data_IF_183103924610
#
_entry.id   IF_183103924610
#
_cell.length_a   1.000
_cell.length_b   1.000
_cell.length_c   1.000
_cell.angle_alpha   90.00
_cell.angle_beta   90.00
_cell.angle_gamma   90.00
#
_symmetry.space_group_name_H-M   'P 1'
#
loop_
_entity.id
_entity.type
_entity.pdbx_description
1 polymer ?
#
# COMPACT_ATOMS: atom_id res chain seq x y z
N UNK A 1 18.59 7.00 47.94
CA UNK A 1 17.23 6.47 48.74
C UNK A 1 16.43 7.43 48.53
N UNK A 2 15.26 7.47 47.54
CA UNK A 2 14.10 8.10 47.90
C UNK A 2 13.07 7.20 47.11
N UNK A 3 11.74 7.12 48.13
CA UNK A 3 11.23 5.67 48.49
C UNK A 3 9.76 6.25 47.27
N UNK A 4 9.10 5.13 46.63
CA UNK A 4 7.67 5.24 45.97
C UNK A 4 6.88 5.80 47.12
N UNK A 5 5.64 6.68 46.67
CA UNK A 5 4.41 6.69 47.25
C UNK A 5 3.73 6.71 46.03
N UNK A 6 2.54 6.06 46.02
CA UNK A 6 1.04 6.14 45.61
C UNK A 6 0.13 6.15 46.68
N UNK A 7 -1.07 6.55 46.59
CA UNK A 7 -1.81 6.15 46.64
C UNK A 7 -2.93 5.58 45.76
N UNK A 8 -3.90 5.28 45.15
CA UNK A 8 -4.80 4.58 44.91
C UNK A 8 -6.40 5.69 45.12
N UNK A 9 -6.71 6.03 44.28
CA UNK A 9 -8.20 6.93 44.49
C UNK A 9 -9.34 6.31 43.30
N UNK A 10 -9.90 5.42 44.01
CA UNK A 10 -10.99 4.33 43.44
C UNK A 10 -12.23 5.14 43.04
N UNK A 11 -12.30 5.48 41.56
CA UNK A 11 -13.59 6.04 40.99
C UNK A 11 -13.83 5.05 40.01
N UNK A 12 -15.15 4.45 40.52
CA UNK A 12 -15.83 3.37 39.66
C UNK A 12 -16.94 4.15 38.79
N UNK A 13 -16.93 3.63 38.00
CA UNK A 13 -17.96 3.56 36.83
C UNK A 13 -18.28 2.32 35.53
N UNK A 14 -19.10 1.23 35.58
CA UNK A 14 -18.79 0.38 34.73
C UNK A 14 -19.52 -0.03 33.14
N UNK A 15 -18.56 -0.35 32.61
CA UNK A 15 -19.16 -0.52 31.07
C UNK A 15 -18.49 -1.06 30.66
N UNK A 16 -19.05 -2.92 31.13
CA UNK A 16 -19.00 -4.04 29.36
C UNK A 16 -18.89 -3.57 28.21
N UNK A 17 -18.26 -3.41 27.23
CA UNK A 17 -18.78 -3.89 26.04
C UNK A 17 -17.00 -4.08 25.02
N UNK A 18 -17.14 -5.45 25.02
CA UNK A 18 -16.46 -5.76 23.38
C UNK A 18 -15.63 -5.62 22.50
N UNK A 19 -14.67 -5.97 21.91
CA UNK A 19 -13.95 -5.79 21.01
C UNK A 19 -14.69 -5.50 19.61
N UNK A 20 -15.11 -3.79 19.55
CA UNK A 20 -15.64 -3.63 18.44
C UNK A 20 -14.93 -3.37 17.06
N UNK A 21 -14.34 -4.45 16.36
CA UNK A 21 -14.56 -4.50 14.62
C UNK A 21 -15.35 -2.91 14.51
N UNK A 22 -14.89 -2.16 13.35
CA UNK A 22 -16.04 -1.65 12.63
C UNK A 22 -15.06 -0.37 12.28
N UNK A 23 -14.44 -0.45 11.08
CA UNK A 23 -15.55 -0.20 10.03
C UNK A 23 -16.31 1.77 9.99
N UNK A 24 -15.48 2.50 10.33
CA UNK A 24 -16.00 3.79 9.67
C UNK A 24 -14.87 4.49 8.64
N UNK A 25 -15.82 3.99 7.29
CA UNK A 25 -15.46 4.17 6.11
C UNK A 25 -15.47 6.16 5.73
N UNK A 26 -15.82 7.06 6.67
CA UNK A 26 -15.73 8.30 6.55
C UNK A 26 -14.61 9.23 6.99
N UNK A 27 -13.57 8.69 7.57
CA UNK A 27 -12.41 9.42 7.71
C UNK A 27 -11.57 9.14 7.07
N UNK A 28 -11.44 8.49 5.93
CA UNK A 28 -10.58 7.99 5.05
C UNK A 28 -10.54 8.91 3.96
N UNK A 29 -11.57 8.93 3.42
CA UNK A 29 -11.65 10.61 2.38
C UNK A 29 -10.88 11.85 2.50
N UNK A 30 -10.38 12.13 3.51
CA UNK A 30 -9.78 13.18 4.20
C UNK A 30 -8.77 13.00 3.98
N UNK A 31 -7.67 11.58 4.13
CA UNK A 31 -6.20 11.65 3.92
C UNK A 31 -5.79 12.25 2.55
N UNK A 32 -4.75 12.23 2.78
CA UNK A 32 -3.84 12.18 1.37
C UNK A 32 -3.90 10.98 0.49
N UNK A 33 -4.24 10.89 -0.72
CA UNK A 33 -3.92 9.46 -1.57
C UNK A 33 -3.10 8.42 -1.30
N UNK A 34 -1.70 9.04 -0.79
CA UNK A 34 -0.62 8.37 -0.33
C UNK A 34 -0.79 7.32 0.90
N UNK A 35 -1.50 8.27 1.80
CA UNK A 35 -1.58 7.18 3.49
C UNK A 35 -2.79 6.75 2.94
N UNK A 36 -3.91 6.72 2.12
CA UNK A 36 -4.95 6.07 1.86
C UNK A 36 -4.48 4.88 1.25
N UNK A 37 -3.93 4.94 0.29
CA UNK A 37 -3.03 3.65 -0.24
C UNK A 37 -2.23 2.69 -0.05
N UNK A 38 -1.59 3.31 1.14
CA UNK A 38 -0.75 2.43 1.71
C UNK A 38 -1.05 1.64 3.63
N UNK A 39 -2.67 1.92 3.28
CA UNK A 39 -3.16 1.42 4.60
C UNK A 39 -4.51 -0.01 4.12
N UNK A 40 -4.41 0.04 2.75
CA UNK A 40 -5.48 -0.99 2.10
C UNK A 40 -4.78 -2.00 2.64
N UNK A 41 -5.16 -3.00 3.13
CA UNK A 41 -4.98 -4.42 3.35
C UNK A 41 -5.42 -4.92 1.89
N UNK A 42 -4.93 -6.57 2.02
CA UNK A 42 -5.40 -7.70 0.86
C UNK A 42 -6.42 -8.07 1.37
N UNK A 43 -7.01 -8.17 2.12
CA UNK A 43 -9.00 -8.42 2.82
C UNK A 43 -9.76 -7.20 2.46
N UNK A 44 -8.82 -6.20 2.15
CA UNK A 44 -9.71 -4.81 1.75
C UNK A 44 -9.97 -5.01 -0.40
N UNK A 45 -8.64 -5.89 -0.87
CA UNK A 45 -8.22 -6.20 -2.33
C UNK A 45 -9.47 -6.90 -2.78
N UNK A 46 -9.39 -7.92 -1.77
CA UNK A 46 -10.33 -9.14 -1.78
C UNK A 46 -11.87 -9.19 -2.14
N UNK A 47 -12.11 -7.97 -1.36
CA UNK A 47 -13.52 -7.27 -1.49
C UNK A 47 -13.75 -6.15 -2.43
N UNK A 48 -12.68 -6.50 -3.13
CA UNK A 48 -13.11 -5.29 -4.36
C UNK A 48 -14.18 -5.86 -5.81
N UNK A 49 -14.96 -5.25 -5.74
CA UNK A 49 -16.19 -5.53 -7.22
C UNK A 49 -16.19 -4.94 -8.75
N UNK A 50 -16.03 -5.60 -9.83
CA UNK A 50 -16.59 -5.28 -10.80
C UNK A 50 -16.81 -3.44 -11.08
N UNK A 51 -18.06 -3.73 -10.48
CA UNK A 51 -18.80 -2.51 -10.21
C UNK A 51 -17.72 -1.67 -9.35
N UNK A 52 -17.33 -1.91 -8.19
CA UNK A 52 -16.02 -0.89 -7.25
C UNK A 52 -14.95 -0.44 -8.65
N UNK A 53 -14.52 -1.08 -9.24
CA UNK A 53 -13.25 -0.53 -10.22
C UNK A 53 -14.32 0.30 -11.46
N UNK A 54 -15.14 0.34 -11.80
CA UNK A 54 -15.89 0.51 -12.44
C UNK A 54 -16.29 2.24 -11.87
N UNK A 55 -16.80 2.26 -10.94
CA UNK A 55 -16.82 3.37 -10.26
C UNK A 55 -16.05 4.43 -9.86
N UNK A 56 -15.16 3.93 -9.64
CA UNK A 56 -13.35 4.61 -9.53
C UNK A 56 -12.87 4.76 -10.36
N UNK A 57 -12.93 3.92 -12.02
CA UNK A 57 -12.54 4.49 -13.37
C UNK A 57 -13.44 6.04 -13.84
N UNK A 58 -14.33 5.64 -13.51
CA UNK A 58 -15.58 6.85 -13.59
C UNK A 58 -15.11 8.32 -13.11
N UNK A 59 -14.34 7.87 -11.88
CA UNK A 59 -13.97 9.10 -11.28
C UNK A 59 -12.52 9.32 -10.93
N UNK A 60 -11.69 8.86 -11.58
CA UNK A 60 -10.23 8.50 -11.17
C UNK A 60 -9.69 9.95 -12.31
N UNK A 61 -8.63 10.66 -11.97
CA UNK A 61 -7.78 11.60 -12.58
C UNK A 61 -7.03 10.87 -12.93
N UNK A 62 -6.05 11.54 -14.36
CA UNK A 62 -5.16 11.38 -14.47
C UNK A 62 -3.80 11.33 -13.57
N UNK A 63 -3.99 12.31 -12.65
CA UNK A 63 -2.67 12.78 -11.90
C UNK A 63 -2.90 11.60 -10.64
N UNK A 64 -4.14 11.07 -10.27
CA UNK A 64 -4.32 10.42 -8.93
C UNK A 64 -4.12 8.94 -9.59
N UNK A 65 -4.41 8.49 -10.83
CA UNK A 65 -3.91 7.21 -12.05
C UNK A 65 -2.51 7.21 -11.33
N UNK A 66 -1.29 8.26 -11.90
CA UNK A 66 -0.01 8.60 -11.98
C UNK A 66 0.30 8.01 -10.69
N UNK A 67 -0.16 9.22 -9.73
CA UNK A 67 0.26 8.60 -8.33
C UNK A 67 0.14 7.40 -7.68
N UNK A 68 -0.78 6.67 -8.21
CA UNK A 68 -1.26 5.28 -7.55
C UNK A 68 -0.08 4.49 -8.28
N UNK A 69 -0.40 4.47 -9.17
CA UNK A 69 0.86 3.54 -10.29
C UNK A 69 2.30 3.79 -9.52
N UNK A 70 2.65 5.02 -9.67
CA UNK A 70 4.18 5.15 -8.68
C UNK A 70 4.59 4.36 -7.48
N UNK A 71 3.28 5.00 -6.57
CA UNK A 71 3.14 4.23 -5.04
C UNK A 71 2.80 2.60 -5.27
N UNK A 72 1.62 2.03 -5.82
CA UNK A 72 2.18 0.88 -6.18
C UNK A 72 3.32 -0.02 -6.43
N UNK A 73 4.18 0.87 -7.21
CA UNK A 73 5.85 0.53 -7.81
C UNK A 73 6.46 0.26 -6.16
N UNK A 74 6.10 1.71 -6.02
CA UNK A 74 7.23 1.66 -4.66
C UNK A 74 7.14 1.11 -3.52
N UNK A 75 6.31 0.76 -3.36
CA UNK A 75 5.50 -0.20 -2.11
C UNK A 75 5.39 -2.28 -2.42
N UNK A 76 5.92 -2.37 -3.86
CA UNK A 76 5.86 -3.75 -4.28
C UNK A 76 4.54 -4.40 -4.09
N UNK A 77 2.97 -3.49 -3.94
CA UNK A 77 2.03 -4.15 -4.08
C UNK A 77 1.28 -4.52 -5.00
N UNK A 78 1.51 -4.76 -6.04
CA UNK A 78 1.41 -5.10 -7.23
C UNK A 78 1.32 -7.26 -7.08
N UNK A 79 1.92 -7.54 -6.22
CA UNK A 79 1.59 -9.13 -5.84
C UNK A 79 0.66 -9.47 -5.17
N UNK A 80 0.12 -8.66 -4.42
CA UNK A 80 -0.96 -8.65 -3.34
C UNK A 80 -2.27 -8.29 -4.08
N UNK A 81 -2.12 -7.41 -5.09
CA UNK A 81 -3.47 -7.15 -6.13
C UNK A 81 -3.50 -8.45 -6.84
N UNK A 82 -2.57 -9.03 -7.90
CA UNK A 82 -2.65 -10.13 -8.57
C UNK A 82 -3.21 -11.26 -7.20
N UNK A 83 -2.72 -11.17 -6.45
CA UNK A 83 -3.19 -12.62 -5.47
C UNK A 83 -4.43 -12.50 -4.37
N UNK A 84 -4.95 -11.31 -4.27
CA UNK A 84 -6.11 -11.15 -3.90
C UNK A 84 -7.31 -10.80 -4.59
N UNK A 85 -7.15 -9.59 -5.90
CA UNK A 85 -8.32 -9.22 -6.22
C UNK A 85 -8.94 -10.39 -7.25
N UNK A 86 -10.15 -10.55 -7.33
CA UNK A 86 -11.34 -10.96 -7.69
C UNK A 86 -10.79 -11.52 -9.40
N UNK A 87 -11.30 -12.22 -9.95
CA UNK A 87 -11.21 -12.37 -11.50
C UNK A 87 -11.79 -11.79 -12.16
N UNK A 88 -13.36 -11.81 -11.57
CA UNK A 88 -13.71 -10.40 -12.17
C UNK A 88 -13.95 -8.78 -12.47
N UNK A 89 -12.96 -8.73 -11.09
CA UNK A 89 -12.42 -7.33 -10.71
C UNK A 89 -11.61 -6.96 -11.40
N UNK A 90 -10.34 -8.11 -11.86
CA UNK A 90 -9.87 -7.94 -12.64
C UNK A 90 -10.04 -7.63 -14.32
N UNK A 91 -10.77 -8.18 -14.55
CA UNK A 91 -11.47 -8.29 -16.11
C UNK A 91 -11.65 -6.99 -16.38
N UNK A 92 -12.36 -6.47 -15.52
CA UNK A 92 -13.42 -5.04 -15.47
C UNK A 92 -11.93 -3.84 -15.34
N UNK A 93 -11.07 -3.89 -14.91
CA UNK A 93 -9.70 -3.54 -14.35
C UNK A 93 -9.10 -3.40 -15.76
N UNK A 94 -8.92 -4.95 -16.68
CA UNK A 94 -7.98 -4.77 -17.92
C UNK A 94 -8.82 -4.53 -19.45
N UNK A 95 -9.98 -4.29 -19.09
CA UNK A 95 -11.41 -4.01 -19.97
C UNK A 95 -11.16 -2.68 -20.67
N UNK A 96 -10.56 -1.68 -19.76
CA UNK A 96 -10.94 -0.27 -19.99
C UNK A 96 -9.31 0.14 -19.38
N UNK A 97 -8.36 -0.85 -19.35
CA UNK A 97 -6.51 -0.25 -20.07
C UNK A 97 -6.89 0.53 -21.64
N UNK A 98 -6.19 1.51 -21.37
CA UNK A 98 -6.09 2.60 -23.05
C UNK A 98 -4.44 2.43 -22.62
N UNK A 99 -3.97 2.61 -24.28
CA UNK A 99 -2.52 2.61 -24.68
C UNK A 99 -2.00 3.88 -23.73
N UNK A 100 -3.05 5.04 -23.93
CA UNK A 100 -2.32 6.22 -22.98
C UNK A 100 -1.79 5.67 -21.36
N UNK A 101 -2.44 4.82 -21.00
CA UNK A 101 -2.50 4.40 -19.39
C UNK A 101 -1.39 3.32 -19.54
N UNK A 102 -1.29 2.07 -20.50
CA UNK A 102 -0.23 1.53 -21.14
C UNK A 102 1.12 2.59 -20.92
N UNK A 103 1.62 3.31 -21.26
CA UNK A 103 2.31 4.18 -21.74
C UNK A 103 2.69 4.87 -20.41
N UNK A 104 1.72 5.48 -19.68
CA UNK A 104 2.12 5.71 -18.44
C UNK A 104 2.20 4.86 -17.56
N UNK A 105 2.34 3.81 -17.52
CA UNK A 105 3.37 2.18 -16.39
C UNK A 105 4.54 2.10 -16.62
N UNK A 106 4.59 2.23 -18.31
CA UNK A 106 5.72 2.03 -18.97
C UNK A 106 6.77 3.24 -18.80
N UNK A 107 6.65 4.51 -18.53
CA UNK A 107 7.37 5.46 -17.94
C UNK A 107 7.51 5.37 -16.87
N UNK A 108 6.51 5.18 -15.65
CA UNK A 108 7.13 5.23 -14.82
C UNK A 108 8.28 3.82 -14.19
N UNK A 109 7.52 2.89 -14.76
CA UNK A 109 8.85 1.88 -14.42
C UNK A 109 10.00 2.14 -14.81
N UNK A 110 10.21 2.55 -16.41
CA UNK A 110 11.26 3.67 -17.08
C UNK A 110 12.22 4.21 -16.20
N UNK A 111 11.31 4.78 -15.58
CA UNK A 111 12.05 6.21 -14.57
C UNK A 111 12.92 5.38 -13.57
N UNK A 112 12.04 4.09 -12.98
CA UNK A 112 12.64 3.66 -11.62
C UNK A 112 13.71 2.79 -11.95
N UNK A 113 13.97 2.11 -13.06
CA UNK A 113 14.73 1.12 -13.71
C UNK A 113 16.09 2.45 -13.92
N UNK A 114 15.63 3.32 -14.36
CA UNK A 114 16.88 4.14 -14.91
C UNK A 114 17.76 5.09 -12.89
N UNK A 115 16.67 5.22 -12.12
CA UNK A 115 16.97 5.30 -11.57
C UNK A 115 17.84 4.25 -10.20
N UNK A 116 17.35 2.99 -10.27
CA UNK A 116 18.04 1.60 -10.03
C UNK A 116 19.18 1.59 -10.70
N UNK A 117 19.63 1.91 -12.16
CA UNK A 117 20.93 1.21 -12.42
C UNK A 117 21.79 3.14 -12.32
N UNK A 118 21.53 4.36 -12.15
CA UNK A 118 22.12 5.16 -11.38
C UNK A 118 22.80 4.85 -10.14
N UNK A 119 21.78 4.47 -9.69
CA UNK A 119 22.47 4.05 -8.32
C UNK A 119 23.33 2.85 -8.05
N UNK A 120 23.20 2.10 -9.29
CA UNK A 120 23.99 0.73 -8.98
C UNK A 120 25.38 0.83 -9.64
N UNK A 121 25.79 2.17 -10.57
CA UNK A 121 26.87 2.74 -11.02
C UNK A 121 27.66 3.22 -9.54
N UNK A 122 26.56 3.62 -8.59
CA UNK A 122 27.66 4.49 -7.44
C UNK A 122 27.53 3.27 -6.37
N UNK A 123 27.08 1.78 -6.60
CA UNK A 123 27.02 1.12 -5.14
C UNK A 123 28.45 0.19 -5.25
N UNK A 124 29.07 0.39 -4.53
CA UNK A 124 30.47 -0.14 -3.84
C UNK A 124 30.45 -1.96 -3.81
N UNK A 125 30.99 -2.42 -3.85
CA UNK A 125 31.07 -4.23 -4.04
C UNK A 125 31.01 -4.45 -2.20
N UNK A 126 31.57 -3.38 -0.72
CA UNK A 126 30.94 -3.58 0.23
C UNK A 126 29.51 -3.17 -0.08
N UNK A 127 28.84 -2.45 -0.55
CA UNK A 127 27.58 -2.18 0.02
C UNK A 127 26.73 -3.61 -0.48
N UNK A 128 27.11 -4.10 -1.85
CA UNK A 128 26.52 -5.43 -2.14
C UNK A 128 26.57 -6.35 -1.05
N UNK A 129 28.16 -6.62 -0.54
CA UNK A 129 28.54 -7.69 0.54
C UNK A 129 27.62 -7.16 1.68
N UNK A 130 27.47 -6.12 2.24
CA UNK A 130 26.31 -5.92 3.34
C UNK A 130 24.97 -6.13 3.01
N UNK A 131 24.03 -6.06 2.19
CA UNK A 131 23.35 -5.85 1.36
C UNK A 131 22.93 -7.53 1.30
N UNK A 132 24.07 -8.44 0.72
CA UNK A 132 24.24 -9.61 0.91
C UNK A 132 24.24 -11.31 2.25
N UNK A 133 24.87 -10.53 2.63
CA UNK A 133 25.32 -11.13 4.19
C UNK A 133 24.06 -11.46 4.95
N UNK A 134 22.79 -11.23 4.81
CA UNK A 134 21.76 -11.56 5.60
C UNK A 134 21.31 -12.87 4.81
N UNK A 135 21.51 -12.97 3.84
CA UNK A 135 20.70 -13.94 2.93
C UNK A 135 22.21 -15.38 2.81
N UNK A 136 22.99 -14.95 3.17
CA UNK A 136 23.81 -16.07 3.04
C UNK A 136 24.45 -17.01 4.06
N UNK A 137 23.37 -16.55 5.23
CA UNK A 137 23.81 -17.34 6.78
C UNK A 137 22.49 -18.17 6.58
N UNK A 138 21.74 -18.68 5.40
CA UNK A 138 20.78 -19.61 5.76
C UNK A 138 21.00 -21.00 4.56
N UNK A 139 22.55 -21.13 4.39
CA UNK A 139 23.00 -22.51 3.78
C UNK A 139 23.90 -23.37 4.47
#
# INVERSE_FOLDING_TARGET
>A
MWLFSSPIVTGRSSSSATPSSAANGYGDASLPLELRLIRVSEADISRVTAEDVKRVRARLTKDELTTSLRLMGETNRIADVIASASPSAWAEAAAGVTEAQMGLSDSVMRDRMSLLYNMLSTVSDSFLDAMGSPYASDR
#
